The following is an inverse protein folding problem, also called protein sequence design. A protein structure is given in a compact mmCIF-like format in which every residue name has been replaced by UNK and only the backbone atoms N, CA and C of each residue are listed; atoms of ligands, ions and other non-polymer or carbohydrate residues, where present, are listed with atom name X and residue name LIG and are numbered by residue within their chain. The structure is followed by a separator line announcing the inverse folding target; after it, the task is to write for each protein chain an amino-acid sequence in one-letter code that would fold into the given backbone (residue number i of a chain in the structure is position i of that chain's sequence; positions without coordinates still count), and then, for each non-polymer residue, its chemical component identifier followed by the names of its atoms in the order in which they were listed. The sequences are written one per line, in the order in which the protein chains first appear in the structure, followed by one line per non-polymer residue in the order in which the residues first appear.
data_IF_474449978560
#
_entry.id   IF_474449978560
#
_cell.length_a   1.000
_cell.length_b   1.000
_cell.length_c   1.000
_cell.angle_alpha   90.00
_cell.angle_beta   90.00
_cell.angle_gamma   90.00
#
_symmetry.space_group_name_H-M   'P 1'
#
loop_
_entity.id
_entity.type
_entity.pdbx_description
1 polymer ?
#
# COMPACT_ATOMS: atom_id res chain seq x y z
N UNK A 1 29.83 16.39 -14.35
CA UNK A 1 30.06 14.94 -15.20
C UNK A 1 30.27 16.48 -16.98
N UNK A 2 28.91 16.94 -16.96
CA UNK A 2 29.06 18.07 -18.18
C UNK A 2 30.37 19.04 -18.47
N UNK A 3 30.52 19.61 -17.30
CA UNK A 3 31.76 20.46 -17.15
C UNK A 3 33.41 19.76 -16.85
N UNK A 4 33.42 18.44 -16.25
CA UNK A 4 34.56 17.78 -16.44
C UNK A 4 34.85 17.01 -17.78
N UNK A 5 34.15 16.92 -18.82
CA UNK A 5 34.21 16.14 -20.05
C UNK A 5 34.00 14.62 -19.66
N UNK A 6 33.55 14.43 -18.96
CA UNK A 6 33.37 12.85 -18.83
C UNK A 6 31.97 12.49 -19.95
N UNK A 7 32.36 11.16 -20.30
CA UNK A 7 31.67 10.44 -21.06
C UNK A 7 30.01 9.82 -20.00
N UNK A 8 29.35 10.76 -20.66
CA UNK A 8 27.76 10.25 -20.09
C UNK A 8 27.44 8.62 -20.08
N UNK A 9 27.89 7.89 -20.40
CA UNK A 9 27.88 6.10 -20.93
C UNK A 9 29.07 5.52 -20.16
N UNK A 10 30.19 6.80 -20.04
CA UNK A 10 31.79 6.12 -19.54
C UNK A 10 31.42 5.33 -17.79
N UNK A 11 32.39 4.30 -17.99
CA UNK A 11 32.58 3.04 -16.62
C UNK A 11 32.70 3.99 -15.63
N UNK A 12 33.07 5.75 -15.37
CA UNK A 12 33.47 6.17 -14.23
C UNK A 12 31.53 6.77 -13.96
N UNK A 13 31.31 7.49 -14.91
CA UNK A 13 29.83 7.88 -14.57
C UNK A 13 29.18 6.59 -14.07
N UNK A 14 29.20 5.40 -14.98
CA UNK A 14 28.51 4.63 -14.80
C UNK A 14 28.40 3.84 -12.94
N UNK A 15 30.18 3.92 -12.97
CA UNK A 15 30.57 3.41 -11.58
C UNK A 15 29.90 4.67 -10.17
N UNK A 16 29.36 5.76 -10.76
CA UNK A 16 28.74 6.65 -9.78
C UNK A 16 27.32 6.48 -9.70
N UNK A 17 26.75 6.03 -10.49
CA UNK A 17 25.41 6.11 -10.59
C UNK A 17 24.85 4.94 -10.50
N UNK A 18 25.46 3.46 -10.43
CA UNK A 18 24.37 2.66 -10.68
C UNK A 18 24.16 2.55 -9.09
N UNK A 19 24.75 2.35 -8.22
CA UNK A 19 24.72 1.99 -6.94
C UNK A 19 23.37 3.12 -6.28
N UNK A 20 22.89 3.81 -7.01
CA UNK A 20 21.89 4.46 -6.80
C UNK A 20 20.78 4.64 -7.78
N UNK A 21 20.94 3.58 -9.11
CA UNK A 21 20.04 3.28 -9.91
C UNK A 21 19.61 4.32 -10.89
N UNK A 22 20.44 5.18 -11.00
CA UNK A 22 20.50 6.78 -11.48
C UNK A 22 20.97 6.75 -12.93
N UNK A 23 20.17 7.90 -13.47
CA UNK A 23 20.40 8.23 -15.32
C UNK A 23 20.48 9.51 -14.84
N UNK A 24 21.84 10.05 -15.67
CA UNK A 24 22.24 11.46 -15.65
C UNK A 24 21.62 12.16 -16.67
N UNK A 25 20.10 12.64 -16.31
CA UNK A 25 19.29 13.28 -16.59
C UNK A 25 19.04 14.71 -16.27
N UNK A 26 19.25 15.72 -16.50
CA UNK A 26 18.73 16.76 -15.90
C UNK A 26 17.49 17.29 -16.55
N UNK A 27 16.39 16.91 -15.82
CA UNK A 27 15.20 17.61 -15.92
C UNK A 27 14.88 18.94 -16.04
N UNK A 28 14.24 19.79 -17.14
CA UNK A 28 14.08 21.13 -16.64
C UNK A 28 13.70 21.71 -15.18
N UNK A 29 12.65 20.98 -14.65
CA UNK A 29 12.38 21.28 -13.21
C UNK A 29 13.68 20.49 -12.25
N UNK A 30 14.67 20.68 -12.50
CA UNK A 30 15.33 20.09 -11.28
C UNK A 30 16.45 21.68 -11.42
N UNK A 31 16.85 22.61 -12.56
CA UNK A 31 17.39 24.03 -12.53
C UNK A 31 16.45 24.79 -11.55
N UNK A 32 14.70 24.43 -11.86
CA UNK A 32 13.90 25.38 -11.26
C UNK A 32 14.01 24.80 -9.76
N UNK A 33 14.19 23.63 -8.88
CA UNK A 33 14.29 23.29 -8.03
C UNK A 33 15.65 24.09 -7.15
N UNK A 34 16.80 24.23 -7.83
CA UNK A 34 18.29 24.99 -7.63
C UNK A 34 17.73 26.30 -6.71
N UNK A 35 16.87 27.29 -8.09
CA UNK A 35 16.50 28.47 -7.88
C UNK A 35 15.63 28.44 -6.67
N UNK A 36 14.85 27.78 -5.33
CA UNK A 36 14.73 27.59 -4.57
C UNK A 36 16.07 27.22 -3.28
N UNK A 37 16.88 27.06 -3.74
CA UNK A 37 18.04 26.63 -2.66
C UNK A 37 17.63 25.55 -2.37
N UNK A 38 16.95 24.37 -3.31
CA UNK A 38 16.86 23.40 -3.12
C UNK A 38 17.78 22.21 -3.81
N UNK A 39 19.25 22.44 -3.20
CA UNK A 39 20.58 21.96 -3.24
C UNK A 39 20.78 20.18 -3.25
N UNK A 40 19.50 19.50 -2.75
CA UNK A 40 20.00 17.94 -2.39
C UNK A 40 18.82 17.04 -3.31
N UNK A 41 19.20 16.15 -3.52
CA UNK A 41 18.14 15.24 -4.18
C UNK A 41 16.52 15.23 -4.07
N UNK A 42 16.05 15.87 -5.59
CA UNK A 42 14.92 16.02 -5.67
C UNK A 42 13.63 14.88 -5.49
N UNK A 43 14.48 13.19 -5.44
CA UNK A 43 13.80 12.08 -4.78
C UNK A 43 13.38 12.52 -3.15
N UNK A 44 14.17 12.98 -2.28
CA UNK A 44 14.05 13.13 -0.87
C UNK A 44 13.02 14.06 -0.70
N UNK A 45 12.43 14.63 -1.73
CA UNK A 45 11.04 15.67 -2.06
C UNK A 45 9.89 14.13 -1.85
N UNK A 46 9.78 13.34 -2.16
CA UNK A 46 8.57 12.57 -2.53
C UNK A 46 9.00 11.41 -1.37
N UNK A 47 8.16 11.29 -0.30
CA UNK A 47 8.44 10.33 0.30
C UNK A 47 7.82 9.00 -0.09
N UNK A 48 7.73 7.64 0.25
CA UNK A 48 7.43 6.83 -0.41
C UNK A 48 5.99 6.36 -0.24
N UNK A 49 5.07 6.37 -0.84
CA UNK A 49 3.31 6.51 -0.45
C UNK A 49 3.34 4.48 -0.69
N UNK A 50 3.15 4.31 0.32
CA UNK A 50 2.30 3.25 0.79
C UNK A 50 0.72 2.69 -0.46
N UNK A 51 0.26 3.36 -0.37
CA UNK A 51 -1.00 3.36 -1.08
C UNK A 51 -0.82 3.13 -2.23
N UNK A 52 0.13 3.46 -3.46
CA UNK A 52 1.00 3.57 -4.45
C UNK A 52 1.68 3.00 -4.89
N UNK A 53 2.07 2.60 -3.86
CA UNK A 53 3.73 1.35 -4.13
C UNK A 53 3.30 0.34 -3.70
N UNK A 54 3.14 -0.03 -2.51
CA UNK A 54 2.51 -1.06 -1.74
C UNK A 54 1.78 -1.60 -2.26
N UNK A 55 0.55 -0.62 -1.77
CA UNK A 55 -0.82 -1.57 -2.05
C UNK A 55 -1.56 -1.55 -3.73
N UNK A 56 -1.40 -0.42 -4.48
CA UNK A 56 -1.60 -0.18 -5.75
C UNK A 56 -0.54 -0.40 -6.75
N UNK A 57 0.86 -1.35 -5.83
CA UNK A 57 1.71 -1.55 -6.82
C UNK A 57 2.16 -3.03 -6.11
N UNK A 58 3.02 -3.03 -5.64
CA UNK A 58 4.01 -4.04 -5.80
C UNK A 58 2.80 -5.76 -5.24
N UNK A 59 1.33 -5.18 -4.37
CA UNK A 59 0.79 -6.04 -3.65
C UNK A 59 -0.27 -6.18 -5.23
N UNK A 60 -0.78 -5.11 -5.84
CA UNK A 60 -1.55 -5.39 -6.97
C UNK A 60 -0.63 -6.49 -7.61
N UNK A 61 0.36 -6.46 -8.00
CA UNK A 61 0.98 -6.89 -9.17
C UNK A 61 1.22 -8.37 -8.55
N UNK A 62 1.94 -9.06 -7.08
CA UNK A 62 1.70 -10.22 -7.01
C UNK A 62 0.60 -10.76 -6.97
N UNK A 63 -0.39 -10.22 -6.12
CA UNK A 63 -1.95 -10.78 -6.37
C UNK A 63 -2.47 -10.73 -7.94
N UNK A 64 -2.05 -10.29 -8.87
CA UNK A 64 -2.72 -10.16 -10.34
C UNK A 64 -1.79 -11.46 -10.80
N UNK A 65 -0.52 -11.51 -10.55
CA UNK A 65 0.19 -12.48 -11.35
C UNK A 65 -0.06 -14.06 -10.88
N UNK A 66 -0.27 -14.03 -9.55
CA UNK A 66 -0.82 -15.30 -8.62
C UNK A 66 -2.37 -15.89 -9.31
N UNK A 67 -2.90 -15.02 -9.82
CA UNK A 67 -4.34 -15.31 -9.47
C UNK A 67 -4.12 -15.75 -11.68
N UNK A 68 -3.82 -14.68 -12.16
CA UNK A 68 -2.91 -15.17 -13.49
C UNK A 68 -2.65 -16.50 -14.10
N UNK A 69 -1.36 -16.68 -12.98
CA UNK A 69 -0.75 -18.05 -12.83
C UNK A 69 -2.03 -19.59 -12.64
N UNK A 70 -2.95 -19.09 -11.18
CA UNK A 70 -3.80 -20.11 -11.29
C UNK A 70 -4.78 -20.48 -12.96
N UNK A 71 -5.36 -19.01 -13.11
CA UNK A 71 -5.91 -19.16 -14.68
C UNK A 71 -5.33 -20.12 -15.66
N UNK A 72 -3.61 -20.18 -15.60
CA UNK A 72 -2.98 -20.82 -16.66
C UNK A 72 -3.45 -22.02 -16.61
N UNK A 73 -3.47 -22.52 -15.37
CA UNK A 73 -3.39 -23.87 -14.50
C UNK A 73 -4.61 -24.41 -14.89
N UNK A 74 -5.66 -23.43 -15.04
CA UNK A 74 -7.15 -24.43 -15.04
C UNK A 74 -8.07 -24.22 -13.53
N UNK A 75 -7.22 -23.03 -12.76
CA UNK A 75 -7.87 -23.42 -11.28
C UNK A 75 -8.89 -22.14 -11.07
N UNK A 76 -9.16 -21.36 -11.64
CA UNK A 76 -9.92 -20.12 -11.65
C UNK A 76 -11.35 -20.10 -10.71
N UNK A 77 -12.16 -21.47 -11.38
CA UNK A 77 -13.28 -21.96 -10.41
C UNK A 77 -12.78 -22.78 -9.32
N UNK A 78 -11.36 -22.69 -8.45
CA UNK A 78 -11.02 -23.27 -7.37
C UNK A 78 -10.76 -21.97 -6.65
N UNK A 79 -10.13 -21.17 -6.92
CA UNK A 79 -9.83 -19.33 -6.35
C UNK A 79 -11.28 -19.22 -5.87
N UNK A 80 -11.83 -18.73 -6.79
CA UNK A 80 -13.36 -18.18 -6.67
C UNK A 80 -13.79 -18.80 -5.44
N UNK A 81 -14.10 -20.41 -5.81
CA UNK A 81 -14.28 -21.18 -4.44
C UNK A 81 -13.28 -21.13 -2.87
N UNK A 82 -12.53 -20.81 -2.75
CA UNK A 82 -11.55 -20.64 -1.94
C UNK A 82 -11.90 -19.43 -1.31
N UNK A 83 -11.89 -17.88 -2.31
CA UNK A 83 -11.76 -16.80 -1.73
C UNK A 83 -13.44 -16.50 -0.96
N UNK A 84 -14.96 -17.78 -1.70
CA UNK A 84 -15.85 -16.97 -1.06
C UNK A 84 -16.00 -18.17 0.35
N UNK A 85 -15.19 -18.96 0.46
CA UNK A 85 -15.19 -19.52 1.98
C UNK A 85 -14.62 -18.79 3.07
N UNK A 86 -13.90 -17.63 2.71
CA UNK A 86 -13.18 -16.69 3.57
C UNK A 86 -14.18 -16.34 4.40
N UNK A 87 -14.57 -16.20 5.80
CA UNK A 87 -15.71 -15.33 6.34
C UNK A 87 -14.79 -13.52 6.75
N UNK A 88 -15.94 -13.43 6.63
CA UNK A 88 -15.46 -11.83 6.96
C UNK A 88 -14.96 -11.86 8.20
N UNK A 89 -13.48 -10.63 8.61
CA UNK A 89 -13.17 -11.06 10.30
C UNK A 89 -12.89 -9.32 10.15
N UNK A 90 -13.12 -9.25 11.61
CA UNK A 90 -12.45 -8.00 12.18
C UNK A 90 -13.54 -6.79 11.90
N UNK A 91 -13.46 -5.15 12.59
CA UNK A 91 -14.30 -4.41 11.93
C UNK A 91 -13.85 -4.07 10.46
N UNK A 92 -14.55 -4.45 9.30
CA UNK A 92 -14.56 -4.43 8.21
C UNK A 92 -12.57 -4.37 7.94
N UNK A 93 -11.85 -5.23 8.18
CA UNK A 93 -10.34 -5.48 7.74
C UNK A 93 -10.14 -6.75 7.24
N UNK A 94 -11.31 -7.71 7.09
CA UNK A 94 -11.21 -8.86 5.86
C UNK A 94 -13.19 -8.50 5.63
N UNK A 95 -13.31 -8.10 4.59
CA UNK A 95 -14.76 -7.94 3.66
C UNK A 95 -15.11 -9.44 3.29
N UNK A 96 -16.18 -9.81 3.12
CA UNK A 96 -16.60 -11.09 2.28
C UNK A 96 -16.39 -10.90 1.04
N UNK A 97 -15.47 -11.71 0.04
CA UNK A 97 -14.91 -11.14 -0.92
C UNK A 97 -16.41 -12.09 -2.37
N UNK A 98 -16.42 -11.28 -3.40
CA UNK A 98 -17.04 -11.40 -4.49
C UNK A 98 -17.31 -12.87 -5.13
N UNK A 99 -18.38 -13.52 -5.40
CA UNK A 99 -18.27 -14.68 -6.29
C UNK A 99 -16.81 -14.69 -7.63
N UNK A 100 -16.84 -13.88 -8.04
CA UNK A 100 -15.93 -13.44 -8.89
C UNK A 100 -14.44 -12.57 -8.67
N UNK A 101 -14.19 -13.21 -7.55
CA UNK A 101 -12.99 -12.86 -6.74
C UNK A 101 -11.72 -12.14 -7.98
N UNK A 102 -11.45 -13.87 -8.44
CA UNK A 102 -10.18 -13.93 -9.26
C UNK A 102 -10.53 -12.93 -10.58
N UNK A 103 -11.56 -12.26 -10.93
CA UNK A 103 -11.46 -11.38 -12.23
C UNK A 103 -11.35 -9.77 -12.17
N UNK A 104 -10.71 -9.48 -10.65
CA UNK A 104 -9.93 -8.78 -9.82
C UNK A 104 -10.34 -7.19 -10.87
N UNK A 105 -11.86 -6.78 -10.66
CA UNK A 105 -12.68 -5.85 -11.57
C UNK A 105 -12.95 -4.98 -10.18
N UNK A 106 -12.46 -4.09 -10.82
CA UNK A 106 -13.15 -2.55 -9.57
C UNK A 106 -12.76 -2.46 -8.39
N UNK A 107 -11.43 -2.83 -7.50
CA UNK A 107 -11.18 -3.19 -6.26
C UNK A 107 -10.45 -1.84 -6.10
N UNK A 108 -11.03 -1.42 -5.09
CA UNK A 108 -10.19 -0.50 -3.92
C UNK A 108 -8.98 -0.83 -3.51
N UNK A 109 -8.01 0.15 -2.89
CA UNK A 109 -6.53 -0.05 -2.18
C UNK A 109 -6.95 -1.36 -1.08
N UNK A 110 -8.11 -0.82 -0.30
CA UNK A 110 -8.08 -1.78 0.47
C UNK A 110 -8.49 -3.18 -0.13
N UNK A 111 -9.19 -3.50 -1.01
CA UNK A 111 -9.78 -4.39 -1.21
C UNK A 111 -8.29 -5.70 -2.07
N UNK A 112 -7.38 -4.89 -2.19
CA UNK A 112 -5.68 -5.54 -3.09
C UNK A 112 -5.20 -6.12 -1.56
N UNK A 113 -5.06 -5.25 -0.31
CA UNK A 113 -4.44 -5.37 0.49
C UNK A 113 -5.32 -6.69 0.86
N UNK A 114 -7.14 -7.06 1.28
CA UNK A 114 -7.53 -7.89 1.83
C UNK A 114 -7.09 -9.40 0.93
N UNK A 115 -7.18 -9.60 -0.44
CA UNK A 115 -6.79 -10.31 -1.17
C UNK A 115 -5.56 -10.55 -1.12
N UNK A 116 -4.39 -9.95 -0.77
CA UNK A 116 -3.04 -10.35 -0.37
C UNK A 116 -3.01 -10.65 1.04
N UNK A 117 -3.58 -10.91 2.42
CA UNK A 117 -3.60 -11.23 3.45
C UNK A 117 -4.34 -12.50 3.56
N UNK A 118 -5.54 -12.62 2.22
CA UNK A 118 -5.83 -14.06 2.36
C UNK A 118 -5.21 -14.67 0.92
N UNK A 119 -4.08 -14.55 0.76
CA UNK A 119 -4.07 -14.75 -0.71
C UNK A 119 -3.61 -16.85 -0.54
N UNK A 120 -2.20 -16.54 0.60
CA UNK A 120 -2.18 -17.80 0.34
C UNK A 120 -2.72 -19.37 0.81
N UNK A 121 -3.73 -19.65 1.61
CA UNK A 121 -4.76 -20.36 1.66
C UNK A 121 -5.83 -20.65 0.15
N UNK A 122 -5.40 -19.46 -0.36
CA UNK A 122 -6.34 -19.90 -2.08
C UNK A 122 -5.66 -20.10 -2.71
N UNK A 123 -4.24 -19.93 -2.87
CA UNK A 123 -3.56 -20.66 -4.37
C UNK A 123 -2.52 -22.02 -3.70
N UNK A 124 -2.78 -22.40 -2.15
CA UNK A 124 -2.00 -23.56 -1.68
C UNK A 124 -2.34 -24.95 -2.53
N UNK A 125 -1.29 -25.65 -3.36
CA UNK A 125 -1.51 -26.66 -4.17
C UNK A 125 -2.00 -26.46 -5.18
N UNK A 126 -2.15 -25.08 -5.95
CA UNK A 126 -2.54 -25.24 -7.63
C UNK A 126 -1.57 -24.75 -8.47
N UNK A 127 -0.39 -24.88 -8.19
CA UNK A 127 0.96 -24.32 -9.03
C UNK A 127 1.86 -25.82 -9.12
N UNK A 128 2.90 -25.27 -10.10
CA UNK A 128 3.79 -26.57 -10.06
C UNK A 128 4.73 -26.15 -8.64
N UNK A 129 5.14 -27.20 -8.30
CA UNK A 129 6.30 -27.51 -7.21
C UNK A 129 7.30 -25.94 -6.86
N UNK A 130 7.75 -26.09 -7.68
CA UNK A 130 8.99 -25.42 -8.06
C UNK A 130 8.65 -23.70 -8.23
N UNK A 131 7.48 -23.51 -8.87
CA UNK A 131 7.11 -21.67 -8.18
C UNK A 131 6.14 -21.91 -7.17
N UNK A 132 5.54 -22.59 -6.93
CA UNK A 132 4.68 -22.39 -5.28
C UNK A 132 5.79 -22.27 -4.01
N UNK A 133 6.66 -23.51 -4.45
CA UNK A 133 7.86 -23.13 -3.03
C UNK A 133 8.65 -21.28 -3.00
N UNK A 134 8.39 -20.64 -4.05
CA UNK A 134 8.76 -19.69 -3.82
C UNK A 134 7.49 -18.69 -3.78
N UNK A 135 6.49 -19.11 -4.48
CA UNK A 135 5.59 -17.95 -4.50
C UNK A 135 4.63 -17.70 -3.13
N UNK A 136 4.63 -18.96 -2.17
CA UNK A 136 3.92 -19.08 -0.93
C UNK A 136 5.04 -17.96 0.29
N UNK A 137 6.11 -18.37 0.14
CA UNK A 137 7.14 -17.38 0.96
C UNK A 137 7.20 -16.16 0.54
N UNK A 138 7.09 -15.24 -0.63
CA UNK A 138 7.19 -14.47 -1.16
C UNK A 138 6.03 -13.14 -0.87
N UNK A 139 4.97 -14.07 -0.80
CA UNK A 139 3.35 -13.36 -0.44
C UNK A 139 3.30 -13.28 1.32
N UNK A 140 4.00 -14.43 1.99
CA UNK A 140 4.14 -14.34 3.19
C UNK A 140 5.19 -13.06 3.89
N UNK A 141 6.81 -13.16 3.19
CA UNK A 141 7.59 -12.05 3.30
C UNK A 141 6.82 -10.45 2.95
N UNK A 142 5.77 -10.82 1.85
CA UNK A 142 5.05 -8.90 1.64
C UNK A 142 4.41 -9.07 2.79
N UNK A 143 3.62 -10.01 3.17
CA UNK A 143 2.58 -10.02 4.15
C UNK A 143 3.51 -8.90 5.96
N UNK A 144 4.12 -9.59 6.36
CA UNK A 144 5.30 -9.21 6.93
C UNK A 144 5.77 -7.71 6.87
N UNK A 145 6.36 -7.69 5.22
CA UNK A 145 6.52 -6.37 5.42
C UNK A 145 5.29 -5.14 5.42
N UNK A 146 4.34 -5.55 4.75
CA UNK A 146 2.78 -4.58 5.13
C UNK A 146 2.71 -4.28 6.55
N UNK A 147 2.84 -5.52 7.88
CA UNK A 147 2.26 -5.48 8.96
C UNK A 147 3.39 -4.70 9.71
N UNK A 148 4.49 -4.54 9.44
CA UNK A 148 5.67 -4.16 10.25
C UNK A 148 5.44 -2.71 9.28
N UNK A 149 5.58 -2.44 8.26
CA UNK A 149 5.42 -0.74 7.80
C UNK A 149 4.39 0.04 8.76
N UNK A 150 3.13 -0.86 8.63
CA UNK A 150 1.67 -0.58 9.36
C UNK A 150 2.02 0.20 10.52
N UNK A 151 2.93 -0.53 11.36
CA UNK A 151 2.96 0.14 12.45
C UNK A 151 3.71 1.37 13.20
N UNK A 152 2.10 1.89 14.05
CA UNK A 152 1.64 3.29 14.16
C UNK A 152 3.04 3.64 15.26
N UNK A 153 4.39 2.58 16.06
CA UNK A 153 4.84 3.15 16.66
C UNK A 153 5.86 2.20 16.23
N UNK A 154 7.38 2.93 15.47
CA UNK A 154 8.34 2.53 15.10
C UNK A 154 9.71 2.19 15.91
N UNK A 155 10.34 1.01 16.49
CA UNK A 155 11.72 1.30 17.03
C UNK A 155 12.61 0.65 16.00
N UNK A 156 14.13 1.50 16.37
CA UNK A 156 15.13 0.49 15.87
C UNK A 156 15.09 -0.88 15.55
N UNK A 157 14.45 -1.32 16.24
CA UNK A 157 14.49 -2.82 16.42
C UNK A 157 13.35 -3.19 14.81
N UNK A 158 12.10 -2.83 14.77
CA UNK A 158 11.09 -2.95 13.85
C UNK A 158 11.74 -2.32 12.81
N UNK A 159 12.13 -1.43 12.54
CA UNK A 159 12.91 -0.93 11.26
C UNK A 159 13.91 -1.41 10.94
N UNK A 160 15.06 -1.99 11.64
CA UNK A 160 15.91 -2.97 10.84
C UNK A 160 15.11 -4.84 10.27
N UNK A 161 13.91 -5.27 11.58
CA UNK A 161 13.06 -5.83 10.83
C UNK A 161 12.87 -5.98 9.49
N UNK A 162 12.31 -5.07 9.09
CA UNK A 162 11.38 -4.11 7.83
C UNK A 162 12.54 -4.31 6.81
N UNK A 163 13.42 -3.46 7.13
CA UNK A 163 14.57 -3.65 5.90
C UNK A 163 15.09 -4.77 5.69
N UNK A 164 15.49 -5.74 6.75
CA UNK A 164 15.90 -7.39 6.35
C UNK A 164 14.53 -7.61 5.51
N UNK A 165 13.21 -7.83 6.13
CA UNK A 165 12.23 -8.82 5.56
C UNK A 165 12.20 -7.81 3.70
N UNK A 166 12.10 -6.88 3.55
CA UNK A 166 12.18 -5.75 2.26
C UNK A 166 13.57 -6.49 1.30
N UNK A 167 14.85 -6.76 1.89
CA UNK A 167 15.85 -7.97 1.08
C UNK A 167 15.45 -8.93 1.01
N UNK A 168 15.39 -10.01 2.11
CA UNK A 168 13.94 -11.46 1.72
C UNK A 168 12.99 -11.10 0.61
N UNK A 169 12.12 -10.35 0.65
CA UNK A 169 10.99 -10.52 -0.35
C UNK A 169 11.75 -10.37 -1.80
N UNK A 170 12.55 -9.16 -1.49
CA UNK A 170 13.40 -8.71 -3.27
C UNK A 170 13.88 -9.50 -3.79
N UNK A 171 14.53 -10.72 -2.93
CA UNK A 171 15.63 -11.66 -3.46
C UNK A 171 14.41 -13.20 -3.25
N UNK A 172 13.42 -13.29 -2.56
CA UNK A 172 12.66 -14.09 -3.56
C UNK A 172 11.71 -13.41 -4.93
N UNK A 173 11.32 -12.41 -4.99
CA UNK A 173 10.56 -11.38 -6.14
C UNK A 173 11.54 -11.65 -7.31
N UNK A 174 13.01 -12.25 -6.97
CA UNK A 174 13.68 -11.82 -8.42
C UNK A 174 13.89 -13.74 -8.93
N UNK A 175 14.09 -14.27 -7.62
CA UNK A 175 14.09 -16.41 -7.58
C UNK A 175 12.73 -16.27 -8.46
N UNK A 176 11.51 -15.56 -8.28
CA UNK A 176 10.08 -16.36 -8.89
C UNK A 176 10.21 -15.92 -10.41
N UNK A 177 11.14 -14.48 -10.66
CA UNK A 177 10.64 -14.11 -12.03
C UNK A 177 11.90 -15.19 -12.89
N UNK A 178 12.72 -15.39 -12.27
CA UNK A 178 14.17 -16.37 -13.50
C UNK A 178 13.09 -17.74 -13.46
N UNK A 179 12.58 -18.22 -11.91
CA UNK A 179 11.77 -19.22 -12.38
C UNK A 179 10.96 -19.49 -13.22
N UNK A 180 9.84 -18.36 -13.41
CA UNK A 180 8.57 -18.12 -14.28
C UNK A 180 9.44 -17.90 -15.84
N UNK A 181 10.46 -17.43 -16.18
CA UNK A 181 10.70 -17.40 -17.38
C UNK A 181 11.25 -18.70 -17.72
N UNK A 182 12.08 -19.45 -16.75
CA UNK A 182 12.77 -20.60 -17.48
C UNK A 182 12.04 -21.77 -17.73
N UNK A 183 10.53 -21.62 -17.28
CA UNK A 183 9.22 -21.99 -17.62
C UNK A 183 8.67 -22.04 -18.09
N UNK A 184 8.22 -20.53 -18.78
CA UNK A 184 7.45 -20.00 -20.04
C UNK A 184 8.63 -20.09 -21.30
N UNK A 185 9.70 -20.37 -21.43
CA UNK A 185 10.68 -21.23 -22.36
C UNK A 185 10.24 -22.69 -22.38
N UNK A 186 10.47 -23.68 -21.16
CA UNK A 186 10.24 -24.52 -21.12
C UNK A 186 8.51 -24.83 -22.32
N UNK A 187 7.74 -24.11 -21.55
CA UNK A 187 6.20 -23.99 -22.00
C UNK A 187 6.10 -24.08 -23.38
N UNK A 188 6.80 -22.57 -23.95
CA UNK A 188 6.89 -22.52 -25.73
C UNK A 188 7.38 -23.47 -26.56
N UNK A 189 8.15 -24.40 -26.13
CA UNK A 189 9.05 -25.51 -26.34
C UNK A 189 7.68 -26.52 -26.70
N UNK A 190 7.06 -27.03 -25.70
CA UNK A 190 5.79 -28.32 -25.58
C UNK A 190 4.60 -27.63 -26.50
N UNK A 191 3.92 -26.14 -26.31
CA UNK A 191 2.81 -25.44 -26.38
C UNK A 191 3.08 -24.61 -26.90
N UNK A 192 3.37 -24.02 -28.02
CA UNK A 192 3.64 -22.19 -28.46
C UNK A 192 2.38 -21.58 -27.90
N UNK A 193 0.88 -21.97 -28.47
CA UNK A 193 -0.10 -21.19 -28.10
C UNK A 193 -0.13 -20.87 -26.95
N UNK A 194 0.28 -21.78 -25.80
CA UNK A 194 -0.09 -21.55 -24.19
C UNK A 194 1.34 -20.01 -23.92
N UNK A 195 0.46 -18.93 -23.66
CA UNK A 195 1.17 -17.76 -22.98
C UNK A 195 1.11 -17.91 -21.47
N UNK A 196 2.80 -18.38 -20.91
CA UNK A 196 2.96 -18.36 -18.97
C UNK A 196 2.77 -16.85 -18.56
N UNK A 197 2.15 -16.58 -17.71
CA UNK A 197 2.19 -15.03 -17.13
C UNK A 197 3.70 -14.87 -16.51
N UNK A 198 3.84 -13.60 -16.80
CA UNK A 198 5.43 -13.63 -15.87
C UNK A 198 5.16 -12.72 -14.78
N UNK A 199 6.48 -12.91 -13.75
CA UNK A 199 5.92 -11.88 -12.77
C UNK A 199 6.96 -10.64 -12.52
N UNK A 200 6.69 -9.80 -12.81
CA UNK A 200 7.25 -8.26 -12.78
C UNK A 200 7.87 -7.55 -11.92
N UNK A 201 9.07 -7.71 -11.42
CA UNK A 201 9.24 -7.52 -10.65
C UNK A 201 10.26 -6.28 -10.65
N UNK A 202 10.92 -5.84 -12.13
CA UNK A 202 11.66 -4.43 -11.49
C UNK A 202 11.09 -3.49 -11.83
N UNK A 203 9.54 -3.01 -11.43
CA UNK A 203 8.99 -1.83 -11.46
C UNK A 203 9.62 -0.70 -10.56
N UNK A 204 9.35 0.60 -11.24
CA UNK A 204 9.47 1.91 -10.12
C UNK A 204 9.10 1.82 -9.13
N UNK A 205 7.60 1.31 -8.74
CA UNK A 205 7.22 1.04 -7.42
C UNK A 205 7.88 0.25 -6.49
N UNK A 206 8.01 -1.49 -7.06
CA UNK A 206 9.26 -2.05 -6.24
C UNK A 206 10.31 -1.52 -6.30
N UNK A 207 10.75 -0.73 -6.82
CA UNK A 207 12.13 -0.15 -6.02
C UNK A 207 12.16 0.98 -5.08
N UNK A 208 11.09 2.15 -5.48
CA UNK A 208 10.79 2.17 -4.08
C UNK A 208 10.58 1.73 -2.87
N UNK A 209 10.40 0.73 -2.95
CA UNK A 209 9.84 -0.02 -1.67
C UNK A 209 11.26 -0.62 -0.65
N UNK A 210 12.40 -0.55 -1.22
CA UNK A 210 13.74 0.09 -0.96
C UNK A 210 14.03 1.33 0.06
N UNK A 211 13.28 2.35 -0.19
CA UNK A 211 13.43 3.42 0.27
C UNK A 211 12.38 3.77 1.35
N UNK A 212 11.67 2.59 2.04
CA UNK A 212 10.77 2.69 3.30
C UNK A 212 11.30 2.93 4.53
N UNK A 213 12.34 2.40 4.56
CA UNK A 213 12.87 2.33 5.88
C UNK A 213 13.16 3.76 6.24
N UNK A 214 14.07 4.44 5.43
CA UNK A 214 14.79 5.43 5.10
C UNK A 214 13.44 6.42 5.36
N UNK A 215 12.56 6.44 4.33
CA UNK A 215 11.17 7.12 4.66
C UNK A 215 10.67 6.91 6.15
N UNK A 216 10.50 6.22 6.57
CA UNK A 216 10.00 5.89 8.09
C UNK A 216 10.89 6.44 9.28
N UNK A 217 12.31 6.76 8.93
CA UNK A 217 13.68 6.91 9.55
C UNK A 217 13.31 8.38 9.64
N UNK A 218 12.96 9.17 8.61
CA UNK A 218 12.99 10.53 8.32
C UNK A 218 11.89 11.33 8.89
N UNK A 219 10.93 10.50 8.60
CA UNK A 219 9.15 11.43 8.91
C UNK A 219 8.40 10.88 9.57
N UNK A 220 8.82 9.58 10.50
CA UNK A 220 8.22 9.03 11.03
C UNK A 220 6.98 7.86 10.86
N UNK A 221 6.03 6.83 11.64
CA UNK A 221 5.36 6.41 10.94
C UNK A 221 4.66 7.23 9.80
N UNK A 222 3.92 5.82 9.23
CA UNK A 222 3.19 5.99 8.14
C UNK A 222 1.78 6.72 7.64
N UNK A 223 1.39 7.19 8.91
CA UNK A 223 0.61 7.92 8.99
C UNK A 223 0.37 9.64 8.60
N UNK A 224 2.28 10.03 9.27
CA UNK A 224 2.98 10.92 8.95
C UNK A 224 2.96 11.74 7.19
N UNK A 225 2.65 10.79 6.36
CA UNK A 225 3.38 11.21 4.84
C UNK A 225 2.18 10.09 4.14
N UNK A 226 1.51 9.31 4.23
CA UNK A 226 0.81 8.68 2.92
C UNK A 226 -0.17 9.72 2.60
N UNK A 227 -0.50 9.12 1.21
CA UNK A 227 -1.42 10.17 0.44
C UNK A 227 -2.79 10.01 0.47
N UNK A 228 -3.11 8.58 1.42
CA UNK A 228 -4.49 8.13 1.62
C UNK A 228 -5.35 9.06 1.95
N UNK A 229 -4.99 9.67 3.32
CA UNK A 229 -5.35 11.34 3.78
C UNK A 229 -6.26 11.88 2.55
N UNK A 230 -5.14 12.71 1.80
CA UNK A 230 -5.30 13.73 0.37
C UNK A 230 -6.70 12.88 -0.15
N UNK A 231 -6.38 11.54 -0.49
CA UNK A 231 -7.45 11.34 -1.77
C UNK A 231 -8.93 10.56 -0.76
N UNK A 232 -9.22 10.86 0.27
CA UNK A 232 -10.00 10.40 1.04
C UNK A 232 -10.68 12.18 1.43
N UNK A 233 -9.87 12.84 0.98
CA UNK A 233 -10.37 14.14 1.50
C UNK A 233 -11.06 15.17 0.42
N UNK A 234 -10.34 14.32 -0.98
CA UNK A 234 -10.36 14.87 -2.47
C UNK A 234 -12.04 14.13 -2.65
N UNK A 235 -12.18 12.89 -2.18
CA UNK A 235 -13.60 12.21 -2.24
C UNK A 235 -14.88 13.32 -1.94
N UNK A 236 -14.47 14.00 -0.42
CA UNK A 236 -15.31 14.53 -0.16
C UNK A 236 -15.42 16.24 -0.74
N UNK A 237 -14.27 16.47 -1.44
CA UNK A 237 -14.51 17.83 -1.84
C UNK A 237 -15.42 17.76 -3.39
N UNK A 238 -15.08 16.76 -3.79
CA UNK A 238 -15.63 16.60 -5.10
C UNK A 238 -17.50 16.15 -5.21
N UNK A 239 -17.80 15.38 -3.67
CA UNK A 239 -19.33 15.52 -3.14
C UNK A 239 -19.53 17.35 -3.42
N UNK A 240 -19.33 17.85 -2.27
CA UNK A 240 -19.29 19.10 -1.81
C UNK A 240 -19.35 20.12 -3.26
N UNK A 241 -18.22 19.62 -4.67
CA UNK A 241 -18.49 20.23 -5.36
C UNK A 241 -19.44 20.25 -6.47
N UNK A 242 -20.12 19.06 -6.46
CA UNK A 242 -21.31 18.85 -7.54
C UNK A 242 -22.51 19.59 -6.34
N UNK A 243 -22.86 20.15 -5.40
CA UNK A 243 -23.73 21.00 -4.97
C UNK A 243 -23.32 22.50 -4.91
N UNK A 244 -22.18 22.96 -5.30
CA UNK A 244 -21.96 24.61 -6.15
C UNK A 244 -22.49 24.45 -7.48
N UNK A 245 -22.86 25.82 -7.28
CA UNK A 245 -23.27 26.34 -8.99
C UNK A 245 -22.31 26.36 -10.05
N UNK A 246 -21.19 25.72 -9.96
CA UNK A 246 -19.97 25.93 -10.67
C UNK A 246 -19.33 26.94 -11.55
N UNK A 247 -19.60 27.82 -10.91
CA UNK A 247 -19.48 29.32 -11.26
C UNK A 247 -17.63 29.90 -11.08
N UNK A 248 -17.45 31.00 -11.10
CA UNK A 248 -16.16 31.49 -11.08
C UNK A 248 -15.99 31.51 -9.39
N UNK A 249 -17.31 31.69 -8.59
CA UNK A 249 -17.78 32.04 -7.06
C UNK A 249 -17.05 30.06 -6.41
N UNK A 250 -16.84 29.71 -7.33
CA UNK A 250 -17.83 28.02 -7.02
C UNK A 250 -16.06 27.50 -6.25
N UNK A 251 -15.19 27.98 -6.22
CA UNK A 251 -14.09 27.66 -5.01
C UNK A 251 -14.10 28.21 -3.69
N UNK A 252 -15.19 29.47 -3.14
CA UNK A 252 -15.73 30.59 -2.21
C UNK A 252 -16.73 29.13 -1.97
N UNK A 253 -17.12 28.84 -2.61
CA UNK A 253 -19.00 28.31 -2.28
C UNK A 253 -18.09 27.24 -1.85
N UNK A 254 -17.15 26.35 -2.32
CA UNK A 254 -16.42 24.87 -1.47
C UNK A 254 -15.88 25.42 -0.54
N UNK A 255 -15.59 26.48 -0.13
CA UNK A 255 -14.35 27.27 0.87
C UNK A 255 -15.35 27.37 1.68
N UNK A 256 -17.00 28.23 1.97
CA UNK A 256 -17.80 28.46 2.64
C UNK A 256 -18.95 26.68 3.32
N UNK A 257 -18.12 26.01 2.42
CA UNK A 257 -19.15 25.02 2.49
C UNK A 257 -17.98 23.41 3.34
N UNK A 258 -16.62 23.75 3.29
CA UNK A 258 -15.69 23.14 4.50
C UNK A 258 -15.82 23.68 5.51
N UNK A 259 -16.14 25.12 6.01
CA UNK A 259 -15.89 25.72 7.19
C UNK A 259 -17.00 25.61 8.01
N UNK A 260 -18.87 25.50 7.26
CA UNK A 260 -19.82 25.09 7.59
C UNK A 260 -19.68 23.36 8.60
N UNK A 261 -19.16 22.95 7.40
CA UNK A 261 -19.02 21.71 8.17
C UNK A 261 -18.15 21.09 9.23
N UNK A 262 -16.72 22.09 9.17
CA UNK A 262 -16.12 21.97 10.57
C UNK A 262 -16.66 22.68 11.78
N UNK A 263 -17.95 23.74 11.61
CA UNK A 263 -18.27 24.36 12.56
C UNK A 263 -19.36 23.18 13.44
N UNK A 264 -19.89 22.35 12.42
CA UNK A 264 -21.09 21.43 12.85
C UNK A 264 -20.32 20.56 13.80
N UNK A 265 -19.32 20.03 13.16
CA UNK A 265 -18.10 18.90 13.74
C UNK A 265 -18.02 19.40 15.15
N UNK A 266 -17.53 20.68 15.18
CA UNK A 266 -16.75 21.29 16.17
C UNK A 266 -18.12 21.27 17.23
N UNK A 267 -19.30 22.24 16.86
CA UNK A 267 -20.27 21.64 18.00
C UNK A 267 -21.04 20.59 18.05
N UNK A 268 -21.12 19.54 17.47
CA UNK A 268 -21.16 18.19 17.54
C UNK A 268 -20.08 17.95 19.30
N UNK A 269 -19.02 17.75 18.98
CA UNK A 269 -18.45 16.88 20.31
C UNK A 269 -18.25 18.26 21.13
N UNK A 270 -18.65 19.17 21.04
CA UNK A 270 -18.94 20.17 21.98
C UNK A 270 -20.10 19.69 22.83
N UNK A 271 -21.37 19.22 22.37
CA UNK A 271 -22.32 18.87 22.92
C UNK A 271 -22.22 17.17 23.57
N UNK A 272 -21.50 16.43 22.68
CA UNK A 272 -21.26 14.93 23.28
C UNK A 272 -20.11 15.24 24.73
N UNK A 273 -19.08 16.15 24.92
CA UNK A 273 -18.24 16.54 25.64
C UNK A 273 -18.93 16.59 26.90
N UNK A 274 -20.21 17.64 26.62
CA UNK A 274 -20.81 18.25 27.47
C UNK A 274 -22.32 16.45 28.45
N UNK A 275 -22.22 16.10 27.49
CA UNK A 275 -23.10 14.70 28.15
C UNK A 275 -22.32 13.44 29.33
N UNK A 276 -20.75 13.75 29.39
CA UNK A 276 -20.46 13.08 29.62
C UNK A 276 -19.99 13.51 31.39
N UNK A 277 -20.27 14.78 31.84
CA UNK A 277 -19.93 15.35 32.94
C UNK A 277 -21.06 15.01 34.27
N UNK A 278 -22.56 14.10 33.81
CA UNK A 278 -23.39 14.44 35.20
C UNK A 278 -23.44 12.81 34.96
N UNK A 279 -23.01 11.97 34.17
CA UNK A 279 -22.98 10.48 34.90
C UNK A 279 -22.20 9.77 35.37
N UNK A 280 -20.81 10.28 35.33
CA UNK A 280 -20.03 9.87 36.03
C UNK A 280 -19.75 10.00 37.28
N UNK A 281 -20.49 10.44 38.17
CA UNK A 281 -20.65 10.24 39.55
C UNK A 281 -21.28 8.95 40.41
N UNK A 282 -21.68 8.42 39.45
CA UNK A 282 -22.30 6.77 40.04
C UNK A 282 -21.67 5.96 39.55
N UNK A 283 -20.28 5.60 38.98
CA UNK A 283 -20.10 4.07 38.88
C UNK A 283 -18.90 4.49 40.02
N UNK A 284 -18.88 4.39 40.67
CA UNK A 284 -17.81 3.78 41.69
C UNK A 284 -18.68 2.19 42.26
N UNK A 285 -18.39 1.38 41.70
CA UNK A 285 -18.97 -0.45 41.52
C UNK A 285 -18.87 -0.96 40.43
N UNK A 286 -18.25 -1.34 39.54
CA UNK A 286 -17.54 -2.22 39.07
C UNK A 286 -15.90 -2.58 39.08
N UNK A 287 -15.66 -3.71 39.33
CA UNK A 287 -14.24 -4.15 39.73
C UNK A 287 -13.39 -4.21 38.63
N UNK A 288 -12.22 -3.82 39.10
CA UNK A 288 -11.07 -3.54 38.07
C UNK A 288 -11.06 -3.98 37.10
N UNK A 289 -11.04 -3.76 35.94
CA UNK A 289 -11.20 -4.20 34.53
C UNK A 289 -9.83 -4.68 34.10
N UNK A 290 -10.07 -6.32 33.44
CA UNK A 290 -8.89 -6.85 33.29
C UNK A 290 -8.17 -6.29 32.39
N UNK A 291 -6.83 -6.61 31.93
CA UNK A 291 -6.13 -6.02 30.67
C UNK A 291 -6.66 -5.48 29.43
N UNK A 292 -7.32 -7.40 28.89
CA UNK A 292 -7.70 -7.24 27.32
C UNK A 292 -8.78 -6.16 27.40
N UNK A 293 -9.81 -5.36 28.34
CA UNK A 293 -10.32 -4.23 28.27
C UNK A 293 -10.13 -2.86 28.12
N UNK A 294 -8.76 -2.58 28.27
CA UNK A 294 -8.28 -1.61 28.38
C UNK A 294 -8.01 -1.65 26.55
N UNK A 295 -7.58 -2.41 26.25
CA UNK A 295 -6.76 -2.43 24.70
C UNK A 295 -8.14 -2.21 23.93
N UNK A 296 -9.16 -2.66 24.22
CA UNK A 296 -10.54 -2.49 23.22
C UNK A 296 -11.05 -1.29 23.40
N UNK A 297 -10.78 -0.43 24.10
CA UNK A 297 -10.87 0.96 24.64
C UNK A 297 -9.95 1.93 23.51
N UNK A 298 -9.03 1.57 23.76
CA UNK A 298 -7.55 2.58 22.73
C UNK A 298 -8.17 2.48 21.58
N UNK A 299 -8.76 1.40 20.90
CA UNK A 299 -9.04 1.01 18.88
C UNK A 299 -10.24 1.37 18.86
N UNK A 300 -11.32 1.85 19.63
CA UNK A 300 -12.53 2.46 19.56
C UNK A 300 -12.44 3.46 19.06
N UNK A 301 -12.38 3.89 17.45
CA UNK A 301 -12.23 5.32 16.63
C UNK A 301 -13.97 4.88 15.94
N UNK A 302 -15.00 4.75 16.34
CA UNK A 302 -16.36 4.93 16.13
C UNK A 302 -16.64 6.14 15.92
N UNK A 303 -16.62 7.21 14.95
CA UNK A 303 -17.18 8.55 15.42
C UNK A 303 -18.94 7.55 15.08
N UNK A 304 -19.98 7.73 15.95
CA UNK A 304 -21.18 7.49 15.41
C UNK A 304 -21.77 7.80 14.16
N UNK A 305 -22.47 7.09 13.75
CA UNK A 305 -23.18 6.84 12.92
C UNK A 305 -24.24 7.61 12.61
N UNK A 306 -24.76 8.84 11.28
CA UNK A 306 -25.67 9.50 11.93
C UNK A 306 -26.43 9.40 10.74
N UNK A 307 -27.99 8.68 11.42
CA UNK A 307 -29.03 8.69 10.95
C UNK A 307 -29.47 10.16 10.15
#
# INVERSE_FOLDING_TARGET
MFENGDAVGGAYVKGILKPFSSKPILSPSTEEFQQFGIKRNAFALFPNDIMHELNLGVAKNLVTYAIEMAQFYGHTSKVDRRFAQIASFGRNDIRAFPQQASGLKKLTAHDWECLLKCLIPVIEGLFNPSIEKIIIPLILKLSIVYNLAYLDQQTERTIRLLDREIGEFSRLALSLSKQAHSLSDSTRLTSPDKNMPMYAYATPKFHMLGHLTASIRRLGPLDNFTTAFGESEHRRLKRLYNVTNKTRSGTQQLGLRVQEQRAIVQQHRMIHAMSNVQEDLQRDNLGDPSYEQAFQLAMDKRQPEYC
#
